data_IF_031960295906
#
_entry.id   IF_031960295906
#
_cell.length_a   1.000
_cell.length_b   1.000
_cell.length_c   1.000
_cell.angle_alpha   90.00
_cell.angle_beta   90.00
_cell.angle_gamma   90.00
#
_symmetry.space_group_name_H-M   'P 1'
#
loop_
_entity.id
_entity.type
_entity.pdbx_description
1 polymer ?
#
# COMPACT_ATOMS: atom_id res chain seq x y z
N UNK A 1 2.63 0.64 21.55
CA UNK A 1 2.84 -0.42 20.68
C UNK A 1 2.62 -1.64 20.24
N UNK A 2 1.45 -2.17 21.34
CA UNK A 2 0.55 -3.22 21.07
C UNK A 2 -0.66 -2.39 20.36
N UNK A 3 -0.92 -1.38 20.68
CA UNK A 3 -2.54 -0.31 20.07
C UNK A 3 -2.18 -0.78 18.28
N UNK A 4 -0.67 -0.46 18.38
CA UNK A 4 -0.83 0.14 16.68
C UNK A 4 -0.85 -1.41 16.06
N UNK A 5 0.12 -2.17 16.11
CA UNK A 5 0.12 -3.91 15.58
C UNK A 5 -1.51 -4.43 15.59
N UNK A 6 -2.48 -4.21 16.85
CA UNK A 6 -3.66 -4.31 16.97
C UNK A 6 -4.54 -3.25 15.47
N UNK A 7 -4.84 -2.19 15.38
CA UNK A 7 -5.07 -1.33 14.17
C UNK A 7 -4.55 -2.07 12.89
N UNK A 8 -3.00 -1.88 12.68
CA UNK A 8 -2.44 -2.95 11.48
C UNK A 8 -2.94 -4.54 11.30
N UNK A 9 -3.26 -4.85 12.20
CA UNK A 9 -3.91 -6.08 11.93
C UNK A 9 -5.34 -6.29 11.67
N UNK A 10 -6.27 -5.25 12.06
CA UNK A 10 -7.75 -4.79 12.03
C UNK A 10 -7.34 -4.16 10.35
N UNK A 11 -6.87 -3.32 10.17
CA UNK A 11 -7.08 -2.96 8.45
C UNK A 11 -6.18 -4.01 7.65
N UNK A 12 -5.49 -5.14 8.01
CA UNK A 12 -5.14 -6.45 7.04
C UNK A 12 -6.26 -7.06 7.14
N UNK A 13 -7.51 -7.39 8.19
CA UNK A 13 -7.95 -8.29 8.22
C UNK A 13 -9.35 -7.50 7.47
N UNK A 14 -9.94 -6.23 7.60
CA UNK A 14 -10.32 -6.06 6.63
C UNK A 14 -10.37 -5.59 4.98
N UNK A 15 -9.07 -5.51 4.69
CA UNK A 15 -8.98 -5.66 3.84
C UNK A 15 -9.20 -7.40 2.98
N UNK A 16 -8.62 -8.44 3.87
CA UNK A 16 -8.91 -9.28 3.47
C UNK A 16 -10.42 -10.00 3.50
N UNK A 17 -11.27 -9.10 4.48
CA UNK A 17 -12.81 -9.57 4.23
C UNK A 17 -12.81 -8.45 2.83
N UNK A 18 -12.96 -7.89 2.66
CA UNK A 18 -12.61 -7.05 0.95
C UNK A 18 -12.54 -8.14 -0.13
N UNK A 19 -11.87 -8.48 -0.05
CA UNK A 19 -10.93 -9.22 -1.25
C UNK A 19 -12.31 -10.64 -1.37
N UNK A 20 -12.15 -11.24 -0.17
CA UNK A 20 -12.99 -12.52 0.09
C UNK A 20 -14.46 -12.08 -0.43
N UNK A 21 -14.90 -10.94 0.00
CA UNK A 21 -15.96 -10.54 -1.08
C UNK A 21 -15.87 -10.43 -2.25
N UNK A 22 -15.08 -10.00 -2.97
CA UNK A 22 -14.88 -9.86 -4.36
C UNK A 22 -14.75 -11.40 -4.89
N UNK A 23 -14.28 -12.34 -4.30
CA UNK A 23 -13.78 -14.04 -5.00
C UNK A 23 -15.48 -14.55 -4.96
N UNK A 24 -16.12 -14.06 -3.83
CA UNK A 24 -17.62 -14.67 -3.46
C UNK A 24 -18.65 -14.07 -4.80
N UNK A 25 -18.38 -13.11 -4.93
CA UNK A 25 -19.34 -12.04 -5.90
C UNK A 25 -18.65 -12.91 -7.41
N UNK A 26 -17.47 -13.07 -7.91
CA UNK A 26 -17.21 -13.87 -8.80
C UNK A 26 -17.70 -15.10 -8.95
N UNK A 27 -17.20 -16.45 -7.77
CA UNK A 27 -17.88 -17.35 -7.95
C UNK A 27 -19.17 -17.59 -8.01
N UNK A 28 -20.24 -16.22 -7.54
CA UNK A 28 -22.13 -16.34 -7.76
C UNK A 28 -21.93 -16.29 -9.45
N UNK A 29 -20.87 -15.56 -10.34
CA UNK A 29 -21.04 -15.09 -11.88
C UNK A 29 -20.60 -16.58 -12.68
N UNK A 30 -19.46 -17.01 -12.08
CA UNK A 30 -18.94 -18.20 -13.01
C UNK A 30 -20.25 -19.16 -12.61
N UNK A 31 -20.92 -19.67 -11.77
CA UNK A 31 -21.84 -20.11 -11.50
C UNK A 31 -23.34 -20.16 -12.39
N UNK A 32 -23.61 -19.12 -12.65
CA UNK A 32 -24.27 -18.48 -13.40
C UNK A 32 -24.15 -18.67 -14.87
N UNK A 33 -22.91 -18.64 -15.43
CA UNK A 33 -22.07 -18.67 -16.75
C UNK A 33 -22.52 -20.04 -16.88
N UNK A 34 -21.98 -20.82 -16.10
CA UNK A 34 -21.68 -22.44 -15.57
C UNK A 34 -23.21 -22.78 -16.76
N UNK A 35 -24.80 -22.58 -15.93
CA UNK A 35 -25.96 -22.51 -15.95
C UNK A 35 -26.32 -22.25 -17.64
N UNK A 36 -26.15 -21.19 -17.87
CA UNK A 36 -25.96 -20.62 -19.14
C UNK A 36 -25.91 -21.30 -19.98
N UNK A 37 -24.12 -21.33 -19.91
CA UNK A 37 -23.58 -22.58 -20.69
C UNK A 37 -24.38 -23.83 -21.09
N UNK A 38 -25.29 -24.42 -20.27
CA UNK A 38 -25.37 -26.05 -20.08
C UNK A 38 -26.71 -25.89 -20.70
N UNK A 39 -27.38 -24.69 -20.65
CA UNK A 39 -28.56 -24.38 -21.31
C UNK A 39 -28.52 -24.47 -22.43
N UNK A 40 -27.69 -23.46 -23.30
CA UNK A 40 -27.55 -23.17 -24.45
C UNK A 40 -26.74 -24.77 -25.35
N UNK A 41 -25.86 -24.94 -24.60
CA UNK A 41 -25.52 -26.77 -24.97
C UNK A 41 -26.50 -27.69 -25.62
N UNK A 42 -27.44 -27.52 -24.58
CA UNK A 42 -28.82 -28.55 -24.63
C UNK A 42 -29.59 -28.35 -25.62
N UNK A 43 -29.57 -26.81 -25.83
CA UNK A 43 -30.32 -26.28 -26.94
C UNK A 43 -30.09 -26.20 -28.45
N UNK A 44 -28.74 -26.63 -28.50
CA UNK A 44 -27.95 -26.64 -29.80
C UNK A 44 -27.65 -28.21 -30.05
N UNK A 45 -27.83 -29.07 -29.34
CA UNK A 45 -28.63 -30.57 -29.55
C UNK A 45 -29.48 -30.88 -29.76
N UNK A 46 -30.52 -30.31 -29.14
CA UNK A 46 -32.05 -30.41 -29.66
C UNK A 46 -32.25 -29.58 -30.94
N UNK A 47 -31.41 -28.97 -31.24
CA UNK A 47 -31.35 -28.22 -32.55
C UNK A 47 -31.08 -29.36 -33.62
N UNK A 48 -29.93 -29.88 -33.27
CA UNK A 48 -29.21 -30.86 -34.34
C UNK A 48 -30.22 -31.91 -34.38
N UNK A 49 -30.75 -32.71 -33.80
CA UNK A 49 -31.41 -33.65 -33.51
C UNK A 49 -32.77 -33.24 -34.22
N UNK A 50 -33.47 -32.27 -34.28
CA UNK A 50 -34.49 -31.85 -35.01
C UNK A 50 -33.83 -32.04 -36.44
N UNK A 51 -32.58 -31.20 -36.86
CA UNK A 51 -32.88 -30.98 -38.16
C UNK A 51 -32.30 -32.64 -38.86
N UNK A 52 -31.74 -33.28 -37.71
CA UNK A 52 -31.39 -34.55 -38.30
C UNK A 52 -32.73 -35.42 -39.19
N UNK A 53 -33.38 -35.47 -37.99
CA UNK A 53 -35.26 -36.05 -37.86
C UNK A 53 -35.95 -35.61 -39.54
N UNK A 54 -35.63 -34.15 -39.65
CA UNK A 54 -36.49 -33.40 -40.40
C UNK A 54 -35.87 -33.81 -41.95
N UNK A 55 -34.37 -33.97 -42.04
CA UNK A 55 -33.81 -34.61 -43.47
C UNK A 55 -33.91 -35.65 -43.91
N UNK A 56 -33.75 -36.97 -42.54
CA UNK A 56 -34.39 -37.93 -42.88
C UNK A 56 -35.58 -38.14 -43.42
N UNK A 57 -36.69 -37.16 -42.92
CA UNK A 57 -38.00 -37.65 -43.39
C UNK A 57 -37.98 -37.20 -44.54
N UNK A 58 -37.17 -36.35 -45.11
CA UNK A 58 -37.70 -35.46 -46.61
C UNK A 58 -36.73 -36.56 -47.54
N UNK A 59 -35.67 -36.94 -47.11
CA UNK A 59 -35.04 -38.18 -48.00
C UNK A 59 -36.19 -39.28 -48.47
N UNK A 60 -36.96 -39.67 -47.44
CA UNK A 60 -37.59 -41.06 -47.52
C UNK A 60 -39.04 -40.25 -47.94
N UNK A 61 -39.32 -39.19 -48.48
CA UNK A 61 -40.32 -38.43 -49.53
C UNK A 61 -39.75 -38.75 -51.02
N UNK A 62 -38.53 -38.11 -50.79
CA UNK A 62 -37.88 -37.88 -52.42
C UNK A 62 -37.65 -39.50 -52.86
N UNK A 63 -37.19 -40.27 -52.17
CA UNK A 63 -37.62 -41.87 -52.60
C UNK A 63 -38.62 -42.58 -53.09
N UNK A 64 -39.57 -42.19 -52.38
CA UNK A 64 -41.04 -42.47 -52.54
C UNK A 64 -40.93 -42.19 -54.02
N UNK A 65 -40.87 -40.91 -54.31
CA UNK A 65 -41.66 -40.15 -55.48
C UNK A 65 -40.66 -40.79 -56.54
N UNK A 66 -39.89 -41.08 -56.14
CA UNK A 66 -38.72 -41.42 -57.71
C UNK A 66 -39.02 -42.75 -58.13
N UNK A 67 -39.44 -43.64 -57.21
CA UNK A 67 -40.11 -44.81 -57.53
C UNK A 67 -41.67 -45.18 -58.29
N UNK A 68 -41.99 -44.21 -57.82
CA UNK A 68 -43.41 -44.23 -58.52
C UNK A 68 -43.51 -43.50 -59.83
N UNK A 69 -42.79 -42.89 -60.18
CA UNK A 69 -42.16 -42.24 -61.56
C UNK A 69 -41.86 -43.36 -62.47
N UNK A 70 -40.78 -43.95 -61.40
CA UNK A 70 -40.23 -44.83 -62.76
C UNK A 70 -41.05 -45.95 -62.98
N UNK A 71 -42.07 -47.01 -62.00
CA UNK A 71 -42.96 -47.63 -62.80
C UNK A 71 -43.97 -47.41 -63.50
N UNK A 72 -44.38 -45.95 -63.65
CA UNK A 72 -45.75 -45.46 -64.53
C UNK A 72 -44.29 -44.97 -66.32
N UNK A 73 -43.08 -44.97 -66.13
CA UNK A 73 -42.65 -44.52 -67.39
C UNK A 73 -42.64 -45.95 -68.01
N UNK A 74 -41.93 -47.35 -67.52
CA UNK A 74 -42.34 -48.40 -67.90
C UNK A 74 -43.42 -49.28 -68.42
N UNK A 75 -44.37 -49.13 -67.43
CA UNK A 75 -46.00 -49.00 -68.69
C UNK A 75 -46.24 -48.02 -69.82
N UNK A 76 -45.72 -46.57 -69.81
CA UNK A 76 -46.27 -46.63 -71.00
C UNK A 76 -45.41 -46.69 -72.27
N UNK A 77 -44.23 -47.09 -71.86
CA UNK A 77 -43.15 -47.73 -73.18
C UNK A 77 -43.98 -49.00 -73.86
N UNK A 78 -44.15 -49.93 -72.92
CA UNK A 78 -44.47 -51.28 -73.11
C UNK A 78 -46.08 -51.22 -74.26
N UNK A 79 -47.26 -50.19 -73.82
CA UNK A 79 -47.82 -49.85 -74.55
C UNK A 79 -47.61 -49.28 -76.04
N UNK A 80 -46.96 -48.35 -75.80
CA UNK A 80 -46.06 -47.83 -77.41
C UNK A 80 -45.26 -48.76 -78.24
N UNK A 81 -44.84 -49.94 -77.54
CA UNK A 81 -44.24 -51.14 -78.50
C UNK A 81 -45.25 -52.17 -78.76
N UNK A 82 -46.28 -52.30 -78.40
CA UNK A 82 -47.74 -53.02 -78.94
C UNK A 82 -48.18 -52.72 -80.40
N UNK A 83 -48.29 -51.05 -80.06
CA UNK A 83 -48.97 -50.27 -81.02
C UNK A 83 -48.48 -50.38 -82.79
N UNK A 84 -47.18 -50.34 -82.33
CA UNK A 84 -46.21 -50.61 -83.55
C UNK A 84 -46.33 -51.86 -84.70
N UNK A 85 -46.29 -52.84 -83.78
CA UNK A 85 -45.94 -54.23 -84.43
C UNK A 85 -47.43 -54.79 -85.31
N UNK A 86 -48.25 -54.16 -84.96
CA UNK A 86 -49.83 -54.65 -85.59
C UNK A 86 -49.96 -53.52 -86.77
N UNK A 87 -49.22 -52.16 -86.83
CA UNK A 87 -49.49 -51.56 -88.21
C UNK A 87 -48.66 -51.84 -88.99
N UNK A 88 -47.17 -52.54 -89.24
CA UNK A 88 -46.61 -53.33 -89.69
C UNK A 88 -46.98 -54.09 -91.02
N UNK A 89 -48.14 -55.37 -90.33
CA UNK A 89 -48.74 -56.60 -90.72
C UNK A 89 -49.46 -56.48 -91.40
N UNK A 90 -50.41 -55.36 -91.11
CA UNK A 90 -51.65 -55.10 -92.41
C UNK A 90 -51.41 -54.65 -93.41
N UNK A 91 -50.68 -53.48 -93.97
CA UNK A 91 -50.42 -52.97 -95.23
C UNK A 91 -49.54 -53.60 -96.46
N UNK A 92 -48.57 -53.89 -96.30
CA UNK A 92 -47.47 -54.87 -96.87
C UNK A 92 -47.29 -56.21 -97.91
N UNK A 93 -48.55 -57.37 -97.34
CA UNK A 93 -48.55 -58.33 -97.70
C UNK A 93 -49.47 -58.81 -98.92
N UNK A 94 -50.37 -57.83 -99.44
CA UNK A 94 -50.70 -58.20 -100.69
C UNK A 94 -50.44 -57.47 -102.36
N UNK A 95 -49.87 -56.22 -101.58
CA UNK A 95 -48.94 -55.37 -102.93
C UNK A 95 -47.99 -56.43 -103.43
N UNK A 96 -47.40 -56.70 -102.88
CA UNK A 96 -46.00 -57.72 -103.19
C UNK A 96 -46.08 -58.88 -103.96
N UNK A 97 -47.20 -59.31 -104.22
CA UNK A 97 -47.61 -60.65 -105.22
C UNK A 97 -48.35 -60.19 -106.44
N UNK A 98 -48.02 -58.99 -106.83
CA UNK A 98 -48.78 -58.75 -108.07
C UNK A 98 -47.87 -58.29 -108.91
N UNK A 99 -46.65 -58.07 -108.92
CA UNK A 99 -45.52 -57.11 -109.48
C UNK A 99 -45.01 -57.98 -110.11
N UNK A 100 -44.47 -57.64 -111.52
CA UNK A 100 -43.42 -58.58 -112.16
C UNK A 100 -41.99 -58.47 -111.58
N UNK A 101 -41.08 -59.38 -112.13
CA UNK A 101 -39.98 -59.76 -111.49
C UNK A 101 -38.70 -58.01 -111.66
N UNK A 102 -38.80 -57.20 -112.85
CA UNK A 102 -38.04 -56.12 -112.45
C UNK A 102 -38.97 -55.17 -111.50
N UNK A 103 -40.21 -55.07 -111.36
CA UNK A 103 -40.76 -54.46 -110.50
C UNK A 103 -40.30 -55.13 -109.16
N UNK A 104 -40.00 -56.05 -108.70
CA UNK A 104 -39.82 -56.38 -107.46
C UNK A 104 -38.67 -56.57 -106.67
N UNK A 105 -38.10 -56.05 -108.32
CA UNK A 105 -36.18 -56.09 -107.69
C UNK A 105 -35.94 -54.30 -107.50
N UNK A 106 -36.62 -53.46 -108.36
CA UNK A 106 -36.95 -51.71 -107.99
C UNK A 106 -37.55 -51.59 -107.00
N UNK A 107 -38.34 -52.38 -106.51
CA UNK A 107 -39.36 -52.36 -105.08
C UNK A 107 -38.35 -52.28 -103.79
N UNK A 108 -37.67 -54.04 -103.74
CA UNK A 108 -36.64 -54.44 -102.89
C UNK A 108 -35.44 -53.24 -102.81
N UNK A 109 -35.07 -52.66 -104.17
CA UNK A 109 -33.83 -51.69 -104.17
C UNK A 109 -34.79 -50.11 -103.56
N UNK A 110 -35.83 -49.85 -103.99
CA UNK A 110 -36.52 -48.67 -103.00
C UNK A 110 -35.71 -49.02 -101.28
N UNK A 111 -36.83 -49.95 -101.16
CA UNK A 111 -36.86 -50.42 -99.29
C UNK A 111 -36.06 -50.24 -98.70
N UNK A 112 -34.20 -50.79 -99.67
CA UNK A 112 -32.95 -50.98 -99.07
C UNK A 112 -32.51 -49.45 -99.36
N UNK A 113 -32.79 -48.58 -99.86
CA UNK A 113 -32.12 -47.28 -100.49
C UNK A 113 -33.28 -46.72 -99.20
N UNK A 114 -34.36 -46.47 -99.22
CA UNK A 114 -35.29 -46.16 -97.97
C UNK A 114 -34.61 -46.40 -96.38
N UNK A 115 -34.15 -47.77 -96.15
CA UNK A 115 -33.30 -48.32 -95.28
C UNK A 115 -32.15 -47.80 -95.40
N UNK A 116 -31.28 -47.45 -95.98
CA UNK A 116 -30.26 -46.56 -96.29
C UNK A 116 -29.88 -45.54 -95.59
N UNK A 117 -31.40 -44.91 -95.83
CA UNK A 117 -31.35 -43.17 -96.21
C UNK A 117 -32.14 -43.30 -94.84
N UNK A 118 -32.63 -43.61 -94.18
CA UNK A 118 -33.64 -43.55 -92.71
C UNK A 118 -32.20 -43.86 -91.45
N UNK A 119 -31.30 -44.60 -92.02
CA UNK A 119 -29.84 -44.79 -91.42
C UNK A 119 -28.94 -43.48 -91.26
N UNK A 120 -28.55 -43.01 -92.51
CA UNK A 120 -27.90 -41.68 -92.43
C UNK A 120 -28.87 -40.50 -91.91
N UNK A 121 -30.25 -40.35 -92.09
CA UNK A 121 -30.75 -39.58 -91.51
C UNK A 121 -30.62 -39.86 -89.98
N UNK A 122 -30.95 -40.65 -89.44
CA UNK A 122 -30.85 -41.35 -87.97
C UNK A 122 -29.46 -40.88 -87.66
N UNK A 123 -28.10 -41.12 -88.13
CA UNK A 123 -27.18 -41.03 -87.91
C UNK A 123 -26.92 -39.35 -87.89
N UNK A 124 -27.29 -38.72 -88.80
CA UNK A 124 -26.81 -37.01 -89.17
C UNK A 124 -27.76 -36.81 -87.84
N UNK A 125 -28.69 -36.92 -87.51
CA UNK A 125 -29.53 -36.51 -86.50
C UNK A 125 -29.04 -37.00 -84.90
N UNK A 126 -28.21 -37.89 -84.71
CA UNK A 126 -27.74 -38.09 -83.65
C UNK A 126 -26.50 -37.08 -83.16
N UNK A 127 -25.62 -37.24 -84.27
CA UNK A 127 -24.21 -36.03 -84.07
C UNK A 127 -24.67 -34.87 -84.16
N UNK A 128 -26.32 -34.51 -84.82
CA UNK A 128 -26.58 -32.74 -84.67
C UNK A 128 -27.01 -32.90 -82.50
N UNK A 129 -27.52 -33.85 -82.31
CA UNK A 129 -27.67 -34.03 -80.70
C UNK A 129 -26.28 -34.11 -80.02
N UNK A 130 -25.03 -34.63 -80.47
CA UNK A 130 -24.13 -34.55 -80.09
C UNK A 130 -23.68 -33.05 -80.02
N UNK A 131 -23.94 -32.60 -81.25
CA UNK A 131 -22.96 -31.50 -81.73
C UNK A 131 -23.50 -30.37 -80.66
N UNK A 132 -24.74 -30.49 -80.30
CA UNK A 132 -25.57 -29.17 -79.53
C UNK A 132 -25.87 -29.29 -77.76
N UNK A 133 -25.28 -30.55 -77.96
CA UNK A 133 -24.51 -31.02 -76.02
C UNK A 133 -22.98 -30.40 -75.84
N UNK A 134 -22.67 -30.43 -76.77
CA UNK A 134 -20.65 -30.23 -77.22
C UNK A 134 -20.77 -28.94 -76.83
N UNK A 135 -21.50 -27.92 -77.75
CA UNK A 135 -22.16 -26.60 -77.78
C UNK A 135 -22.70 -26.36 -76.17
N UNK A 136 -23.47 -26.83 -75.70
CA UNK A 136 -24.17 -26.38 -74.70
C UNK A 136 -23.04 -26.72 -73.46
N UNK A 137 -21.92 -27.76 -73.14
CA UNK A 137 -21.30 -28.13 -72.37
C UNK A 137 -20.10 -26.95 -72.67
N UNK A 138 -19.99 -26.68 -73.78
CA UNK A 138 -18.87 -25.63 -74.28
C UNK A 138 -19.31 -24.27 -73.26
N UNK A 139 -20.44 -24.25 -73.73
CA UNK A 139 -20.81 -22.68 -72.94
C UNK A 139 -20.87 -22.70 -71.56
N UNK A 140 -21.27 -23.54 -70.68
CA UNK A 140 -21.40 -23.90 -69.38
C UNK A 140 -19.61 -23.78 -68.64
N UNK A 141 -18.88 -24.45 -69.63
CA UNK A 141 -17.38 -24.69 -69.15
C UNK A 141 -17.04 -22.78 -69.00
N UNK A 142 -17.34 -22.13 -70.41
CA UNK A 142 -16.70 -21.27 -70.33
C UNK A 142 -16.83 -20.18 -69.16
N UNK A 143 -18.69 -20.19 -68.67
CA UNK A 143 -19.41 -19.48 -67.80
C UNK A 143 -18.52 -19.55 -66.11
N UNK A 144 -18.37 -21.51 -66.03
CA UNK A 144 -17.75 -21.66 -64.70
C UNK A 144 -16.00 -21.12 -64.78
N UNK A 145 -15.32 -20.88 -66.04
CA UNK A 145 -14.17 -20.89 -65.96
C UNK A 145 -14.27 -18.93 -65.54
N UNK A 146 -15.13 -18.36 -65.73
CA UNK A 146 -14.92 -16.64 -66.07
C UNK A 146 -15.24 -16.09 -64.64
N UNK A 147 -16.51 -17.46 -63.52
CA UNK A 147 -16.73 -17.17 -62.75
C UNK A 147 -15.18 -17.32 -61.60
N UNK A 148 -14.60 -19.08 -62.00
CA UNK A 148 -13.68 -19.00 -61.08
C UNK A 148 -12.21 -18.40 -61.07
N UNK A 149 -12.34 -17.98 -62.40
CA UNK A 149 -11.40 -16.13 -63.02
C UNK A 149 -11.37 -15.35 -61.66
N UNK A 150 -12.49 -14.74 -61.79
CA UNK A 150 -13.58 -13.98 -61.00
C UNK A 150 -12.80 -14.10 -59.65
N UNK A 151 -13.63 -15.03 -58.72
CA UNK A 151 -13.18 -15.67 -57.90
C UNK A 151 -11.98 -15.27 -57.36
N UNK A 152 -10.77 -16.39 -58.22
CA UNK A 152 -9.46 -16.02 -57.85
C UNK A 152 -9.03 -15.04 -57.68
N UNK A 153 -9.14 -13.95 -58.74
CA UNK A 153 -8.58 -12.79 -58.74
C UNK A 153 -9.01 -11.62 -57.66
N UNK A 154 -9.99 -11.56 -57.28
CA UNK A 154 -10.94 -11.58 -55.98
C UNK A 154 -9.94 -12.10 -54.16
N UNK A 155 -9.64 -12.95 -54.64
CA UNK A 155 -9.51 -13.63 -53.26
C UNK A 155 -7.56 -13.30 -52.87
N UNK A 156 -7.06 -13.14 -54.57
CA UNK A 156 -5.88 -12.66 -54.77
C UNK A 156 -5.61 -11.24 -54.14
N UNK A 157 -6.22 -10.34 -54.80
CA UNK A 157 -6.76 -9.05 -53.73
C UNK A 157 -7.01 -9.02 -52.49
N UNK A 158 -7.60 -9.85 -51.99
CA UNK A 158 -8.13 -9.66 -50.80
C UNK A 158 -6.71 -10.40 -49.91
N UNK A 159 -5.68 -11.23 -50.09
CA UNK A 159 -4.92 -11.43 -49.77
C UNK A 159 -4.06 -10.72 -49.97
N UNK A 160 -3.63 -9.76 -50.54
CA UNK A 160 -2.54 -8.62 -50.95
C UNK A 160 -2.76 -7.40 -49.41
N UNK A 161 -4.18 -7.45 -49.66
CA UNK A 161 -4.52 -6.77 -48.57
C UNK A 161 -4.31 -6.74 -47.18
N UNK A 162 -4.18 -8.31 -47.07
CA UNK A 162 -4.14 -8.78 -45.82
C UNK A 162 -2.91 -8.50 -45.11
N UNK A 163 -2.11 -8.83 -46.58
CA UNK A 163 -0.59 -8.93 -46.19
C UNK A 163 -0.04 -7.28 -46.07
N UNK A 164 -0.96 -6.45 -46.51
CA UNK A 164 -0.56 -5.06 -46.22
C UNK A 164 -0.88 -5.18 -44.68
N UNK A 165 -1.85 -5.38 -44.48
CA UNK A 165 -1.99 -5.25 -43.20
C UNK A 165 -1.62 -5.01 -42.06
N UNK A 166 -1.02 -6.21 -42.14
CA UNK A 166 0.47 -7.71 -41.37
C UNK A 166 1.17 -6.68 -41.63
N UNK A 167 2.18 -6.49 -42.32
CA UNK A 167 3.24 -5.73 -42.70
C UNK A 167 2.86 -4.04 -41.81
N UNK A 168 2.03 -3.53 -41.88
CA UNK A 168 1.58 -2.57 -40.93
C UNK A 168 1.39 -2.84 -39.02
N UNK A 169 1.06 -3.85 -39.06
CA UNK A 169 0.45 -4.45 -37.53
C UNK A 169 2.28 -4.75 -37.44
N UNK A 170 2.87 -4.88 -37.75
CA UNK A 170 4.42 -5.88 -37.39
C UNK A 170 5.10 -4.62 -37.42
N UNK A 171 4.84 -3.39 -38.11
CA UNK A 171 5.89 -1.99 -37.60
C UNK A 171 5.35 -2.00 -36.86
N UNK A 172 4.11 -1.44 -36.36
CA UNK A 172 3.55 -1.03 -35.21
C UNK A 172 4.22 -1.63 -33.51
N UNK A 173 4.09 -3.25 -33.99
CA UNK A 173 4.63 -4.25 -33.04
C UNK A 173 5.92 -3.63 -32.90
N UNK A 174 6.88 -3.54 -33.68
CA UNK A 174 8.45 -3.40 -33.80
C UNK A 174 8.70 -2.33 -32.59
N UNK A 175 7.90 -0.86 -33.62
CA UNK A 175 7.83 0.57 -32.77
C UNK A 175 7.78 0.44 -31.07
N UNK A 176 6.87 -0.15 -31.13
CA UNK A 176 6.22 -0.51 -29.51
C UNK A 176 7.22 -1.26 -28.38
N UNK A 177 7.67 -1.77 -29.38
CA UNK A 177 9.00 -2.70 -28.51
C UNK A 177 10.10 -2.14 -28.02
N UNK A 178 10.39 -1.32 -29.20
CA UNK A 178 11.48 -0.49 -29.39
C UNK A 178 11.38 0.73 -28.15
N UNK A 179 10.12 1.65 -28.04
CA UNK A 179 9.42 2.44 -27.32
C UNK A 179 9.84 1.75 -25.76
N UNK A 180 9.27 0.61 -25.48
CA UNK A 180 9.71 -0.19 -24.69
C UNK A 180 10.03 -0.43 -23.73
N UNK A 181 11.06 -0.98 -24.88
CA UNK A 181 12.98 -1.59 -24.53
C UNK A 181 13.62 -0.25 -23.81
N UNK A 182 13.51 1.09 -24.84
CA UNK A 182 13.98 2.02 -24.52
C UNK A 182 13.33 2.96 -23.05
N UNK A 183 12.27 2.85 -22.86
CA UNK A 183 11.66 3.38 -21.45
C UNK A 183 11.92 2.22 -20.46
N UNK A 184 12.12 1.01 -20.21
CA UNK A 184 12.82 0.02 -19.25
C UNK A 184 14.08 0.66 -18.65
N UNK A 185 15.07 0.65 -20.28
CA UNK A 185 16.86 0.94 -19.98
C UNK A 185 16.67 2.26 -18.80
N UNK A 186 16.04 3.52 -19.62
CA UNK A 186 15.95 4.55 -19.36
C UNK A 186 15.60 4.78 -17.26
N UNK A 187 14.56 3.97 -17.08
CA UNK A 187 13.99 3.56 -15.23
C UNK A 187 14.61 3.05 -14.96
N UNK A 188 15.69 2.16 -15.26
CA UNK A 188 16.54 1.19 -14.75
C UNK A 188 17.86 2.00 -14.61
N UNK A 189 18.47 3.04 -15.16
CA UNK A 189 19.60 3.81 -15.42
C UNK A 189 19.08 5.05 -13.83
N UNK A 190 17.98 5.21 -14.10
CA UNK A 190 17.47 6.47 -13.03
C UNK A 190 17.40 5.64 -11.62
N UNK A 191 16.78 4.53 -11.46
CA UNK A 191 16.80 3.62 -10.86
C UNK A 191 18.25 3.74 -9.76
N UNK A 192 18.88 3.24 -10.68
CA UNK A 192 20.16 2.78 -10.36
C UNK A 192 20.85 4.20 -9.81
N UNK A 193 20.68 5.20 -10.76
CA UNK A 193 21.31 6.81 -10.23
C UNK A 193 21.02 7.25 -8.92
N UNK A 194 19.40 6.79 -8.48
CA UNK A 194 18.89 7.57 -7.26
C UNK A 194 19.40 6.39 -6.24
N UNK A 195 19.52 5.26 -6.56
CA UNK A 195 20.08 4.24 -5.16
C UNK A 195 21.74 4.61 -4.98
N UNK A 196 22.36 4.99 -5.46
CA UNK A 196 23.51 5.39 -5.69
C UNK A 196 23.59 6.76 -4.89
N UNK A 197 22.75 7.64 -5.39
CA UNK A 197 22.92 9.19 -4.77
C UNK A 197 22.18 9.10 -3.04
N UNK A 198 20.95 8.21 -3.20
CA UNK A 198 20.42 7.81 -1.54
C UNK A 198 21.89 7.33 -0.98
N UNK A 199 23.10 6.09 -1.27
CA UNK A 199 24.04 5.56 -0.29
C UNK A 199 24.82 7.04 0.11
N UNK A 200 25.22 7.86 -1.34
CA UNK A 200 26.05 8.35 -0.98
C UNK A 200 25.51 9.72 0.55
N UNK A 201 24.54 9.92 0.44
CA UNK A 201 23.62 10.96 1.76
C UNK A 201 23.59 10.31 3.08
N UNK A 202 22.87 8.88 2.45
CA UNK A 202 23.23 8.40 3.98
C UNK A 202 24.29 7.37 4.38
N UNK A 203 25.16 7.89 4.05
CA UNK A 203 26.77 7.70 4.26
C UNK A 203 27.28 9.03 4.74
N UNK A 204 26.66 9.91 4.07
CA UNK A 204 27.07 11.82 4.36
C UNK A 204 26.30 11.59 5.87
N UNK A 205 24.98 11.39 6.54
CA UNK A 205 24.40 11.79 7.51
C UNK A 205 24.91 11.03 8.33
N UNK A 206 25.09 9.74 7.88
CA UNK A 206 26.08 9.12 8.97
C UNK A 206 27.16 9.33 9.81
N UNK A 207 27.97 9.99 8.45
CA UNK A 207 29.05 10.51 9.62
C UNK A 207 28.97 11.82 10.48
N UNK A 208 27.76 12.33 10.11
CA UNK A 208 27.15 14.16 10.34
C UNK A 208 26.59 13.68 11.99
N UNK A 209 25.77 12.39 11.86
CA UNK A 209 25.32 11.72 13.36
C UNK A 209 26.62 11.39 14.46
N UNK A 210 26.98 10.12 13.58
CA UNK A 210 28.57 10.21 14.51
C UNK A 210 29.35 11.67 15.22
N UNK A 211 29.47 12.79 14.08
CA UNK A 211 30.00 13.91 14.59
C UNK A 211 29.27 14.57 16.21
N UNK A 212 27.66 14.36 15.87
CA UNK A 212 26.68 15.18 16.94
C UNK A 212 26.69 14.38 18.00
N UNK A 213 27.09 12.46 17.83
CA UNK A 213 26.92 11.98 18.70
C UNK A 213 27.78 12.36 19.97
N UNK A 214 29.62 12.52 19.51
CA UNK A 214 30.58 12.81 20.20
C UNK A 214 30.61 14.47 20.80
N UNK A 215 29.65 14.80 19.92
CA UNK A 215 29.93 16.26 20.66
C UNK A 215 29.19 16.40 22.01
N UNK A 216 27.66 15.83 21.88
CA UNK A 216 26.77 15.71 22.83
C UNK A 216 27.52 14.83 24.16
N UNK A 217 28.16 13.77 23.71
CA UNK A 217 29.14 13.40 24.50
C UNK A 217 30.15 14.02 25.54
N UNK A 218 30.46 14.74 24.59
CA UNK A 218 31.75 15.83 25.32
C UNK A 218 31.26 16.95 25.99
N UNK A 219 29.70 17.48 25.96
CA UNK A 219 28.59 18.36 26.29
C UNK A 219 28.56 17.64 28.01
N UNK A 220 27.86 16.14 27.92
CA UNK A 220 27.70 16.10 28.76
C UNK A 220 28.94 15.26 30.25
N UNK A 221 29.67 15.53 29.41
CA UNK A 221 31.01 15.66 30.48
C UNK A 221 31.51 16.23 30.82
N UNK A 222 31.00 17.24 30.26
CA UNK A 222 31.41 18.70 30.43
C UNK A 222 30.37 19.08 31.67
N UNK A 223 28.69 19.21 31.58
CA UNK A 223 27.65 19.39 32.46
C UNK A 223 28.18 18.73 34.10
N UNK A 224 28.83 16.95 33.78
CA UNK A 224 28.74 16.89 34.98
C UNK A 224 30.00 17.13 35.36
N UNK A 225 31.09 17.75 35.44
CA UNK A 225 31.89 18.66 35.90
C UNK A 225 31.51 19.82 36.63
N UNK A 226 30.83 20.52 35.62
CA UNK A 226 29.81 21.36 36.11
C UNK A 226 28.44 21.31 37.30
N UNK A 227 28.15 20.39 37.48
CA UNK A 227 27.46 19.85 38.51
C UNK A 227 27.68 19.54 39.52
N UNK A 228 29.22 18.91 39.48
CA UNK A 228 30.01 18.07 40.34
C UNK A 228 30.70 19.71 41.26
N UNK A 229 30.73 20.66 40.36
CA UNK A 229 31.79 21.62 41.30
C UNK A 229 30.60 22.44 41.59
N UNK A 230 29.26 22.59 41.25
CA UNK A 230 28.18 23.50 41.88
C UNK A 230 27.67 22.70 43.02
N UNK A 231 27.79 21.03 43.54
CA UNK A 231 27.84 20.48 44.49
C UNK A 231 28.60 20.81 45.40
N UNK A 232 29.97 20.81 45.73
CA UNK A 232 30.89 21.28 46.11
C UNK A 232 31.09 22.41 46.82
N UNK A 233 30.27 23.56 45.88
CA UNK A 233 30.11 24.96 46.40
C UNK A 233 28.83 24.72 47.26
N UNK A 234 27.93 23.84 47.42
CA UNK A 234 27.07 24.20 48.23
C UNK A 234 27.63 23.01 49.16
N UNK A 235 28.02 22.29 49.32
CA UNK A 235 28.39 21.38 50.08
C UNK A 235 29.21 22.27 51.17
N UNK A 236 30.51 22.84 50.64
CA UNK A 236 30.97 23.80 51.59
C UNK A 236 30.39 25.38 52.09
N UNK A 237 29.45 25.77 51.28
CA UNK A 237 28.58 26.51 51.77
C UNK A 237 28.10 26.19 52.69
N UNK A 238 27.30 24.86 52.96
CA UNK A 238 26.69 24.03 54.16
C UNK A 238 27.24 23.75 55.49
N UNK A 239 28.91 23.56 55.37
CA UNK A 239 29.91 23.22 56.23
C UNK A 239 29.70 25.08 56.82
N UNK A 240 29.97 26.06 55.81
CA UNK A 240 30.10 26.96 57.03
C UNK A 240 29.85 27.68 57.27
N UNK A 241 27.63 27.42 56.86
CA UNK A 241 26.43 27.56 57.62
C UNK A 241 26.30 27.04 58.95
N UNK A 242 26.65 25.70 58.86
CA UNK A 242 26.56 24.87 60.53
C UNK A 242 27.63 25.69 61.21
N UNK A 243 29.04 25.63 60.68
CA UNK A 243 30.32 26.10 61.79
C UNK A 243 29.43 27.59 62.40
N UNK A 244 28.92 28.62 61.35
CA UNK A 244 28.10 29.71 62.02
C UNK A 244 27.38 29.58 62.66
N UNK A 245 26.78 28.42 62.86
CA UNK A 245 25.32 28.17 63.70
C UNK A 245 25.90 27.53 65.33
N UNK A 246 26.96 26.55 65.05
CA UNK A 246 27.23 26.06 66.72
C UNK A 246 28.41 27.11 66.94
N UNK A 247 28.82 28.44 66.18
CA UNK A 247 29.23 29.26 66.98
C UNK A 247 28.58 30.40 67.80
N UNK A 248 27.44 30.58 66.85
CA UNK A 248 26.35 31.14 67.44
C UNK A 248 25.85 30.54 69.04
N UNK A 249 25.81 28.93 68.49
CA UNK A 249 25.30 28.55 69.75
C UNK A 249 26.16 28.31 71.58
N UNK A 250 27.19 27.88 70.71
CA UNK A 250 28.40 28.40 71.77
C UNK A 250 28.49 29.99 72.35
N UNK A 251 28.33 30.82 71.76
CA UNK A 251 28.59 32.07 72.29
C UNK A 251 27.17 32.27 73.02
N UNK A 252 26.50 31.87 73.01
CA UNK A 252 24.77 32.02 73.54
C UNK A 252 25.05 31.20 74.80
N UNK A 253 25.59 29.99 74.39
CA UNK A 253 26.00 29.08 76.06
C UNK A 253 26.72 29.99 77.21
N UNK A 254 28.08 30.59 76.65
CA UNK A 254 28.70 31.33 76.86
C UNK A 254 28.25 32.00 77.60
N UNK A 255 27.39 33.00 76.79
CA UNK A 255 26.78 34.01 77.67
C UNK A 255 25.77 33.83 78.49
N UNK A 256 24.79 32.92 78.82
CA UNK A 256 24.51 32.13 79.31
C UNK A 256 25.15 32.12 80.91
N UNK A 257 26.29 31.15 80.73
CA UNK A 257 27.72 30.56 81.81
C UNK A 257 27.72 32.13 82.48
N UNK A 258 28.19 33.23 81.62
CA UNK A 258 28.60 34.48 82.35
C UNK A 258 27.66 35.30 82.69
N UNK A 259 26.89 35.31 82.42
CA UNK A 259 25.68 36.05 83.33
C UNK A 259 25.18 35.54 84.59
N UNK A 260 25.16 33.94 84.68
CA UNK A 260 24.81 33.08 85.53
C UNK A 260 26.19 33.27 86.59
N UNK A 261 27.47 33.12 86.46
CA UNK A 261 28.65 33.47 87.21
C UNK A 261 28.67 35.22 87.64
N UNK A 262 28.53 35.93 86.81
CA UNK A 262 28.61 37.22 87.44
C UNK A 262 27.65 37.49 88.37
N UNK A 263 26.07 37.20 88.41
CA UNK A 263 25.25 36.71 89.42
C UNK A 263 25.66 36.22 90.52
N UNK A 264 25.91 35.14 90.42
CA UNK A 264 26.45 34.22 91.98
C UNK A 264 27.59 35.20 92.42
N UNK A 265 28.42 35.89 91.91
CA UNK A 265 30.17 36.88 91.99
C UNK A 265 29.30 37.95 92.89
N UNK A 266 28.49 38.52 92.15
CA UNK A 266 27.47 39.96 93.06
C UNK A 266 27.20 39.42 94.45
N UNK A 267 26.53 38.55 94.26
CA UNK A 267 25.77 38.03 95.48
C UNK A 267 26.72 37.26 96.28
N UNK A 268 27.87 36.96 95.87
CA UNK A 268 28.18 36.98 97.18
C UNK A 268 29.13 37.52 97.85
N UNK A 269 29.89 38.58 96.54
CA UNK A 269 29.82 39.55 97.33
C UNK A 269 29.22 40.71 98.11
N UNK A 270 27.98 40.62 98.07
CA UNK A 270 27.10 41.53 98.64
C UNK A 270 27.01 40.98 99.85
N UNK A 271 27.05 39.56 99.91
CA UNK A 271 26.87 39.49 101.15
C UNK A 271 28.10 39.02 102.30
N UNK A 272 28.83 38.84 101.56
CA UNK A 272 30.03 39.45 102.51
C UNK A 272 29.83 40.66 102.79
N UNK A 273 30.19 41.95 102.03
CA UNK A 273 29.98 43.37 102.40
C UNK A 273 28.31 43.49 103.55
N UNK A 274 27.62 42.80 103.60
CA UNK A 274 26.25 42.69 104.52
C UNK A 274 26.47 42.01 105.92
N UNK A 275 27.92 40.95 105.83
CA UNK A 275 28.28 40.08 107.21
C UNK A 275 29.26 41.19 107.67
N UNK A 276 30.34 42.02 106.73
CA UNK A 276 30.92 42.66 107.53
C UNK A 276 30.41 43.82 107.86
N UNK A 277 29.35 44.46 107.20
CA UNK A 277 28.67 45.65 107.86
C UNK A 277 28.29 44.96 109.23
N UNK A 278 27.70 43.87 109.26
CA UNK A 278 26.67 43.67 110.28
C UNK A 278 28.18 43.13 111.72
N UNK A 279 29.56 43.24 111.05
CA UNK A 279 30.47 43.21 112.29
C UNK A 279 31.30 44.09 112.53
N UNK A 280 31.03 45.66 112.14
CA UNK A 280 30.89 46.80 112.51
C UNK A 280 32.23 47.45 111.79
N UNK A 281 32.90 46.79 110.70
CA UNK A 281 33.40 47.07 110.16
C UNK A 281 33.63 47.81 108.69
N UNK A 282 32.06 47.94 107.76
CA UNK A 282 32.00 49.06 106.90
C UNK A 282 30.50 49.01 107.26
N UNK A 283 30.19 50.29 105.95
CA UNK A 283 28.69 50.83 105.91
C UNK A 283 27.89 49.49 105.39
N UNK A 284 26.84 49.59 105.75
CA UNK A 284 25.48 48.61 104.62
C UNK A 284 25.92 48.83 103.54
N UNK A 285 25.73 47.84 102.83
CA UNK A 285 25.86 48.16 101.30
C UNK A 285 23.77 48.53 100.83
N UNK A 286 24.00 49.18 99.63
CA UNK A 286 22.52 49.39 99.48
C UNK A 286 22.07 48.28 98.95
N UNK A 287 20.74 47.94 98.84
CA UNK A 287 19.59 46.82 98.94
C UNK A 287 19.40 46.37 97.47
N UNK A 288 20.44 45.35 96.77
CA UNK A 288 20.53 44.92 95.84
C UNK A 288 19.54 43.82 95.25
N UNK A 289 18.63 43.54 93.92
CA UNK A 289 17.89 42.86 93.95
C UNK A 289 18.45 41.56 92.81
N UNK A 290 18.45 40.68 93.04
CA UNK A 290 18.98 39.13 92.33
C UNK A 290 17.69 38.87 91.21
N UNK A 291 16.30 38.54 91.60
CA UNK A 291 15.43 38.51 91.21
C UNK A 291 15.06 39.54 89.82
N UNK A 292 14.61 39.09 88.62
CA UNK A 292 14.04 39.95 87.22
C UNK A 292 12.44 40.65 88.22
N UNK A 293 12.54 41.69 88.34
CA UNK A 293 11.54 42.40 88.56
C UNK A 293 11.91 44.06 88.03
N UNK A 294 11.18 44.03 87.43
CA UNK A 294 10.80 45.58 86.34
C UNK A 294 11.22 46.83 87.52
N UNK A 295 10.33 47.04 88.78
CA UNK A 295 9.90 47.88 89.55
C UNK A 295 11.51 48.10 90.70
N UNK A 296 12.50 47.22 90.43
CA UNK A 296 14.14 47.13 91.09
C UNK A 296 14.84 48.47 90.12
N UNK A 297 15.17 49.75 90.89
CA UNK A 297 16.01 50.89 90.65
C UNK A 297 17.51 50.18 90.92
N UNK A 298 17.95 48.93 91.98
CA UNK A 298 19.63 48.23 91.77
C UNK A 298 19.50 47.00 92.04
N UNK A 299 19.27 46.34 90.26
CA UNK A 299 19.01 44.85 89.99
C UNK A 299 20.24 44.42 89.57
N UNK A 300 20.90 43.49 89.60
CA UNK A 300 21.71 43.10 88.58
C UNK A 300 22.14 42.81 87.50
N UNK A 301 20.62 42.88 86.91
CA UNK A 301 20.40 42.90 85.29
C UNK A 301 20.59 44.20 84.99
N UNK A 302 20.19 45.40 85.74
CA UNK A 302 20.22 46.57 85.07
C UNK A 302 21.93 47.11 85.06
N UNK A 303 22.30 46.03 85.91
CA UNK A 303 24.10 46.16 85.85
C UNK A 303 24.83 45.64 84.12
N UNK A 304 24.05 45.02 83.87
CA UNK A 304 24.26 44.14 82.99
C UNK A 304 24.04 45.00 81.80
N UNK A 305 22.91 45.45 81.41
CA UNK A 305 21.98 46.37 80.34
C UNK A 305 22.59 47.53 80.52
N UNK A 306 23.61 48.23 81.80
CA UNK A 306 24.12 49.74 81.79
C UNK A 306 25.45 49.21 81.41
N UNK A 307 26.40 48.14 81.18
CA UNK A 307 27.58 47.51 80.81
C UNK A 307 27.67 47.46 79.58
N UNK A 308 26.44 47.05 79.17
CA UNK A 308 26.33 46.71 77.67
C UNK A 308 26.13 48.35 76.74
N UNK A 309 25.17 49.39 77.37
CA UNK A 309 25.02 50.83 76.92
C UNK A 309 26.31 51.61 77.01
N UNK A 310 26.92 51.23 77.83
CA UNK A 310 28.53 52.16 78.20
C UNK A 310 28.97 52.14 77.23
N UNK A 311 29.18 50.63 76.82
CA UNK A 311 30.19 50.51 75.96
C UNK A 311 30.20 50.71 74.90
N UNK A 312 28.80 50.81 74.28
CA UNK A 312 28.14 51.12 72.97
C UNK A 312 28.39 52.34 72.45
N UNK A 313 28.95 53.50 73.75
CA UNK A 313 29.14 54.65 73.69
C UNK A 313 30.30 55.06 73.53
N UNK A 314 31.11 54.13 74.02
CA UNK A 314 32.52 54.35 73.97
C UNK A 314 33.19 53.61 72.69
N UNK A 315 33.21 52.79 71.82
CA UNK A 315 34.05 52.33 70.28
C UNK A 315 33.82 53.75 69.43
N UNK A 316 34.86 54.17 70.07
CA UNK A 316 35.91 54.92 68.51
C UNK A 316 36.38 53.99 67.87
N UNK A 317 35.95 53.98 66.74
CA UNK A 317 36.82 52.96 65.90
C UNK A 317 38.36 53.19 65.19
N UNK A 318 38.87 52.18 66.30
CA UNK A 318 40.03 51.93 66.02
C UNK A 318 40.37 50.48 65.65
N UNK A 319 41.06 49.63 65.53
CA UNK A 319 40.97 48.06 65.25
C UNK A 319 40.78 47.11 66.62
N UNK A 320 39.75 47.09 66.83
CA UNK A 320 39.56 46.19 67.80
C UNK A 320 39.52 44.53 67.20
N UNK A 321 40.57 44.08 68.58
CA UNK A 321 40.74 42.60 68.33
C UNK A 321 39.75 41.74 68.92
N UNK A 322 39.16 40.65 68.16
CA UNK A 322 37.82 40.07 68.49
C UNK A 322 37.78 39.32 69.90
N UNK A 323 39.58 39.01 70.30
CA UNK A 323 39.98 38.26 71.64
C UNK A 323 39.49 39.49 72.86
N UNK A 324 39.08 40.87 72.69
CA UNK A 324 38.66 41.91 73.25
C UNK A 324 37.28 42.06 73.82
N UNK A 325 36.63 41.57 72.75
CA UNK A 325 35.49 41.65 73.00
C UNK A 325 34.41 40.48 73.51
N UNK A 326 33.53 41.42 74.33
CA UNK A 326 32.74 40.31 75.24
C UNK A 326 31.73 39.67 74.35
N UNK A 327 31.18 38.25 74.89
CA UNK A 327 30.71 37.55 74.76
C UNK A 327 29.53 38.07 73.49
N UNK A 328 28.20 38.61 74.47
CA UNK A 328 27.28 39.67 74.03
C UNK A 328 27.74 40.86 72.56
N UNK A 329 28.82 40.87 72.27
CA UNK A 329 29.43 41.94 71.28
C UNK A 329 30.30 40.46 69.96
N UNK A 330 30.88 39.34 70.47
CA UNK A 330 31.13 38.47 69.92
C UNK A 330 29.63 37.89 69.01
N UNK A 331 28.74 37.52 69.78
CA UNK A 331 27.67 37.67 69.24
C UNK A 331 26.90 38.54 68.07
N UNK A 332 26.70 39.41 68.39
CA UNK A 332 26.59 40.67 67.32
C UNK A 332 27.60 40.97 66.01
N UNK A 333 28.62 40.22 66.15
CA UNK A 333 29.58 40.04 65.17
C UNK A 333 29.14 38.78 63.93
N UNK A 334 29.49 37.88 64.96
CA UNK A 334 28.43 36.81 64.06
C UNK A 334 27.28 36.96 63.75
N UNK A 335 26.57 37.80 64.14
CA UNK A 335 24.72 37.68 63.42
C UNK A 335 25.07 38.69 62.51
N UNK A 336 25.96 39.34 62.74
CA UNK A 336 25.82 40.44 61.43
C UNK A 336 26.79 40.22 60.14
N UNK A 337 28.01 39.49 60.50
CA UNK A 337 28.69 38.32 59.39
C UNK A 337 28.02 37.44 58.96
N UNK A 338 27.57 36.87 59.68
CA UNK A 338 26.29 35.29 59.03
C UNK A 338 25.22 36.45 58.30
N UNK A 339 24.54 37.47 58.65
CA UNK A 339 23.84 38.05 57.66
C UNK A 339 24.48 38.91 56.27
N UNK A 340 25.48 39.30 56.42
CA UNK A 340 25.80 39.32 55.23
C UNK A 340 26.41 38.60 54.50
N UNK A 341 27.29 37.35 54.65
CA UNK A 341 27.45 36.38 53.97
C UNK A 341 26.01 35.60 53.61
N UNK A 342 25.38 36.24 53.98
CA UNK A 342 24.02 35.28 53.62
C UNK A 342 23.06 36.91 52.23
N UNK A 343 23.69 37.98 52.00
CA UNK A 343 23.21 38.89 51.88
C UNK A 343 21.94 39.52 52.14
N UNK A 344 21.57 39.35 53.24
CA UNK A 344 20.50 39.65 54.06
C UNK A 344 21.15 40.73 54.32
N UNK A 345 21.25 42.29 54.30
CA UNK A 345 21.69 43.32 54.86
C UNK A 345 20.85 43.82 55.98
N UNK A 346 21.01 43.64 56.86
CA UNK A 346 20.12 44.49 58.07
C UNK A 346 20.30 45.97 58.65
N UNK A 347 19.32 46.43 57.05
CA UNK A 347 19.52 47.69 57.30
C UNK A 347 17.73 47.85 56.52
#
# INVERSE_FOLDING_TARGET
>A
YYAQQIKELEEKFQKKVGEIGQIQLELKLIKEFHREKAALEKELEDLKENMEISNRRHQEVVMRLERRFGEEKVKIDRQKARKAVIKGLGFCFPLFTQLNSTGREVFKENVCLHSAFAYQLRETMELQKIKQKLEEGKTLLLKEKETNEGLIQKKILQISCQKAQIRDLQRKVEKLKMALCRMTRESMRETQKTQHQVLIENQASMVEIKKLQQLLEMKDREMNRVKKLARNILNERTEVERFFLDALEHVKQEIISSRKHYKKKVQTAYYRKMMEACAGKEEFPKIKTFKSNINSTNSVYRDLEEAEKCYREKIQFEKVDISELTWEQKERVLRLLFAKMNGTNPW
#
